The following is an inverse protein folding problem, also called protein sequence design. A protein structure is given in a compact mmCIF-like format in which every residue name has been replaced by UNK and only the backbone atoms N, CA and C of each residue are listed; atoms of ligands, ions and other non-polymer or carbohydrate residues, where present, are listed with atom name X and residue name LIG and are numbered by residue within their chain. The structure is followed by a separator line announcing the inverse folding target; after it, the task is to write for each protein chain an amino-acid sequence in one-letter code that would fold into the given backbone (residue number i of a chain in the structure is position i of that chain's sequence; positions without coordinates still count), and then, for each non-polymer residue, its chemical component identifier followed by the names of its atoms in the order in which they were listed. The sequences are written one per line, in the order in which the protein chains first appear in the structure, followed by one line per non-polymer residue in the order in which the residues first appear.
data_IF_501705958689
#
_entry.id   IF_501705958689
#
_cell.length_a   1.000
_cell.length_b   1.000
_cell.length_c   1.000
_cell.angle_alpha   90.00
_cell.angle_beta   90.00
_cell.angle_gamma   90.00
#
_symmetry.space_group_name_H-M   'P 1'
#
loop_
_entity.id
_entity.type
_entity.pdbx_description
1 polymer ?
#
# COMPACT_ATOMS: atom_id res chain seq x y z
N UNK A 1 -4.80 25.40 1.10
CA UNK A 1 -5.40 24.82 0.34
C UNK A 1 -4.61 26.01 -1.19
N UNK A 2 -4.19 25.45 -2.20
CA UNK A 2 -4.42 25.62 -3.44
C UNK A 2 -5.69 25.64 -4.18
N UNK A 3 -6.08 26.91 -4.43
CA UNK A 3 -6.83 26.69 -5.67
C UNK A 3 -6.76 26.77 -6.73
N UNK A 4 -7.51 26.11 -7.09
CA UNK A 4 -7.22 26.39 -9.04
C UNK A 4 -9.12 26.25 -9.85
N UNK A 5 -8.28 26.96 -10.51
CA UNK A 5 -10.01 27.51 -11.72
C UNK A 5 -10.23 26.23 -12.60
N UNK A 6 -9.48 25.87 -12.73
CA UNK A 6 -10.03 24.20 -13.76
C UNK A 6 -9.46 23.29 -13.28
N UNK A 7 -9.71 22.37 -14.02
CA UNK A 7 -8.90 20.82 -14.30
C UNK A 7 -7.43 21.30 -14.84
N UNK A 8 -7.61 21.46 -16.24
CA UNK A 8 -6.48 21.76 -16.56
C UNK A 8 -5.36 22.75 -16.04
N UNK A 9 -5.54 23.43 -15.26
CA UNK A 9 -4.59 24.51 -14.67
C UNK A 9 -4.03 23.60 -13.56
N UNK A 10 -4.63 22.92 -12.86
CA UNK A 10 -4.72 21.85 -11.73
C UNK A 10 -3.69 21.21 -12.60
N UNK A 11 -4.09 20.44 -13.49
CA UNK A 11 -2.84 19.35 -14.24
C UNK A 11 -1.61 20.25 -14.36
N UNK A 12 -1.62 21.08 -14.88
CA UNK A 12 -0.51 22.03 -15.62
C UNK A 12 0.72 22.06 -14.25
N UNK A 13 -0.06 22.17 -12.87
CA UNK A 13 0.61 22.86 -11.68
C UNK A 13 0.87 22.10 -11.04
N UNK A 14 0.29 20.29 -11.07
CA UNK A 14 0.51 19.41 -10.37
C UNK A 14 1.97 19.19 -11.20
N UNK A 15 3.22 18.76 -10.12
CA UNK A 15 4.50 18.12 -10.32
C UNK A 15 4.34 16.41 -9.81
N UNK A 16 4.24 15.35 -10.46
CA UNK A 16 4.50 14.10 -9.95
C UNK A 16 5.84 13.55 -9.33
N UNK A 17 5.49 13.20 -8.18
CA UNK A 17 6.90 12.29 -7.64
C UNK A 17 7.23 11.57 -8.64
N UNK A 18 8.57 11.11 -8.51
CA UNK A 18 9.93 10.28 -9.08
C UNK A 18 9.29 9.21 -9.23
N UNK A 19 9.52 7.91 -10.18
CA UNK A 19 9.23 6.41 -9.55
C UNK A 19 10.40 5.96 -8.84
N UNK A 20 11.55 6.85 -8.38
CA UNK A 20 12.52 6.10 -7.38
C UNK A 20 11.75 6.80 -6.31
N UNK A 21 11.00 7.25 -6.05
CA UNK A 21 10.70 8.06 -4.73
C UNK A 21 9.30 7.64 -4.66
N UNK A 22 8.83 7.15 -5.32
CA UNK A 22 7.41 5.85 -5.13
C UNK A 22 7.55 4.74 -4.70
N UNK A 23 8.97 4.23 -5.35
CA UNK A 23 9.94 3.23 -4.92
C UNK A 23 9.95 2.70 -3.47
N UNK A 24 11.03 3.93 -3.43
CA UNK A 24 11.18 4.15 -1.75
C UNK A 24 10.32 4.23 -0.70
N UNK A 25 9.40 4.80 -1.34
CA UNK A 25 8.05 4.62 -0.41
C UNK A 25 7.38 3.45 -0.27
N UNK A 26 7.38 2.49 -1.25
CA UNK A 26 6.06 1.43 -1.51
C UNK A 26 7.50 0.43 -1.00
N UNK A 27 8.63 0.42 -0.99
CA UNK A 27 9.86 -0.85 -0.28
C UNK A 27 9.70 -0.38 1.12
N UNK A 28 9.75 1.39 1.45
CA UNK A 28 9.28 1.13 2.96
C UNK A 28 8.35 0.87 3.59
N UNK A 29 6.99 0.93 2.66
CA UNK A 29 5.76 0.61 3.59
C UNK A 29 5.96 -1.08 3.75
N UNK A 30 6.41 -1.75 2.45
CA UNK A 30 5.86 -2.99 2.77
C UNK A 30 6.61 -3.55 3.96
N UNK A 31 8.09 -3.19 3.95
CA UNK A 31 8.79 -3.32 4.87
C UNK A 31 7.96 -3.58 6.60
N UNK A 32 7.59 -2.23 6.57
CA UNK A 32 6.85 -1.89 7.94
C UNK A 32 5.88 -2.46 8.20
N UNK A 33 4.63 -2.74 6.87
CA UNK A 33 3.52 -3.89 7.28
C UNK A 33 4.59 -5.28 7.33
N UNK A 34 5.09 -5.41 6.98
CA UNK A 34 5.75 -7.12 7.67
C UNK A 34 6.66 -7.05 8.51
N UNK A 35 6.75 -5.97 9.40
CA UNK A 35 7.26 -6.12 10.46
C UNK A 35 6.17 -5.96 11.68
N UNK A 36 4.97 -5.44 10.87
CA UNK A 36 3.70 -5.09 11.96
C UNK A 36 3.53 -6.64 11.98
N UNK A 37 3.11 -7.48 11.06
CA UNK A 37 2.47 -8.61 11.04
C UNK A 37 3.59 -9.56 11.31
N UNK A 38 4.37 -10.01 11.76
CA UNK A 38 5.25 -10.32 12.61
C UNK A 38 5.41 -9.80 13.94
N UNK A 39 5.55 -8.48 14.72
CA UNK A 39 4.84 -8.48 15.78
C UNK A 39 3.97 -8.67 16.38
N UNK A 40 3.10 -9.06 15.26
CA UNK A 40 1.58 -8.90 15.57
C UNK A 40 1.29 -10.69 16.08
N UNK A 41 2.19 -11.23 14.81
CA UNK A 41 2.20 -12.97 14.83
C UNK A 41 2.92 -13.75 16.43
N UNK A 42 3.86 -12.99 16.47
CA UNK A 42 4.92 -13.10 18.11
C UNK A 42 4.48 -12.30 19.61
N UNK A 43 3.01 -11.75 19.26
CA UNK A 43 3.06 -10.82 20.62
C UNK A 43 3.49 -9.80 20.66
N UNK A 44 4.23 -9.10 20.36
CA UNK A 44 5.06 -8.14 20.24
C UNK A 44 4.28 -6.76 19.78
N UNK A 45 4.79 -5.52 20.77
CA UNK A 45 4.00 -3.97 19.93
C UNK A 45 4.79 -4.34 18.89
N UNK A 46 3.63 -3.21 18.23
CA UNK A 46 4.11 -2.94 16.82
C UNK A 46 4.99 -2.04 16.67
N UNK A 47 6.33 -2.09 15.93
CA UNK A 47 7.56 -0.91 15.78
C UNK A 47 6.93 0.15 16.51
N UNK A 48 8.15 1.41 17.02
CA UNK A 48 7.73 2.29 17.06
C UNK A 48 6.52 3.22 17.54
N UNK A 49 5.59 2.36 18.27
CA UNK A 49 4.65 2.84 18.01
C UNK A 49 3.64 3.10 17.25
N UNK A 50 3.48 2.85 15.88
CA UNK A 50 3.18 2.62 14.95
C UNK A 50 1.52 1.76 15.24
N UNK A 51 0.91 2.36 14.52
CA UNK A 51 -0.52 1.70 14.24
C UNK A 51 -0.55 0.94 12.91
N UNK A 52 -0.69 -0.52 13.10
CA UNK A 52 -0.51 -1.55 12.18
C UNK A 52 -1.87 -0.96 10.92
N UNK A 53 -2.98 -1.12 11.68
CA UNK A 53 -4.49 -0.56 10.43
C UNK A 53 -3.38 0.94 9.42
N UNK A 54 -2.68 1.62 9.63
CA UNK A 54 -2.64 2.35 9.12
C UNK A 54 -1.70 2.43 8.08
N UNK A 55 -1.01 1.90 8.64
CA UNK A 55 0.53 0.84 7.52
C UNK A 55 -0.29 0.11 6.42
N UNK A 56 -1.14 -0.47 6.89
CA UNK A 56 -2.33 -1.34 6.23
C UNK A 56 -2.80 -0.40 4.92
N UNK A 57 -3.22 0.48 5.32
CA UNK A 57 -3.97 1.86 4.19
C UNK A 57 -2.85 2.15 3.65
N UNK A 58 -1.72 2.99 3.92
CA UNK A 58 -0.96 3.45 3.59
C UNK A 58 -0.19 2.27 2.24
N UNK A 59 -0.40 0.98 2.52
CA UNK A 59 0.32 0.30 1.67
C UNK A 59 -0.53 -0.35 0.21
N UNK A 60 -2.22 -0.37 0.83
CA UNK A 60 -3.09 -0.40 -0.58
C UNK A 60 -2.42 1.15 -1.23
N UNK A 61 -3.04 2.43 -0.61
CA UNK A 61 -3.03 3.44 -1.26
C UNK A 61 -1.94 3.87 -2.33
N UNK A 62 -0.26 3.03 -1.53
CA UNK A 62 0.93 3.14 -2.51
C UNK A 62 1.00 2.72 -3.41
N UNK A 63 0.40 0.97 -3.47
CA UNK A 63 0.00 -0.30 -4.35
C UNK A 63 -0.44 0.46 -5.46
N UNK A 64 -1.66 0.50 -4.88
CA UNK A 64 -2.73 0.97 -5.82
C UNK A 64 -1.80 2.13 -6.89
N UNK A 65 -1.11 3.41 -6.76
CA UNK A 65 -0.62 4.75 -6.97
C UNK A 65 -0.11 3.95 -7.84
N UNK A 66 1.37 2.90 -7.98
CA UNK A 66 2.53 2.53 -8.13
C UNK A 66 1.55 1.41 -9.31
N UNK A 67 -0.05 1.13 -9.65
CA UNK A 67 -0.40 0.43 -10.63
C UNK A 67 -0.15 -1.06 -10.06
N UNK A 68 -0.64 -1.25 -9.04
CA UNK A 68 -0.34 -2.82 -8.53
C UNK A 68 -1.40 -2.95 -7.98
N UNK A 69 -2.59 -3.77 -8.29
CA UNK A 69 -3.71 -4.06 -8.57
C UNK A 69 -4.15 -5.25 -7.55
N UNK A 70 -4.33 -4.92 -5.76
CA UNK A 70 -4.92 -6.00 -5.13
C UNK A 70 -5.74 -7.08 -6.04
N UNK A 71 -5.70 -7.95 -6.24
CA UNK A 71 -7.03 -8.86 -6.39
C UNK A 71 -8.36 -8.84 -6.34
N UNK A 72 -8.91 -8.20 -7.02
CA UNK A 72 -10.67 -8.12 -6.24
C UNK A 72 -10.81 -9.42 -5.69
N UNK A 73 -11.84 -8.99 -4.52
CA UNK A 73 -12.25 -9.85 -3.73
C UNK A 73 -13.14 -10.69 -4.28
N UNK A 74 -13.84 -10.28 -5.45
CA UNK A 74 -14.82 -11.37 -6.21
C UNK A 74 -14.27 -11.94 -6.77
N UNK A 75 -12.88 -12.25 -7.22
CA UNK A 75 -12.42 -13.65 -7.69
C UNK A 75 -11.80 -15.00 -7.18
N UNK A 76 -11.93 -14.87 -6.02
CA UNK A 76 -11.74 -16.26 -5.01
C UNK A 76 -12.69 -17.02 -5.00
N UNK A 77 -12.43 -18.67 -4.68
CA UNK A 77 -13.18 -19.13 -4.21
C UNK A 77 -13.96 -19.01 -3.24
N UNK A 78 -15.40 -18.85 -2.89
CA UNK A 78 -16.61 -19.28 -2.16
C UNK A 78 -15.75 -19.98 -0.65
N UNK A 79 -15.13 -20.05 0.44
CA UNK A 79 -15.28 -20.34 1.56
C UNK A 79 -14.27 -20.39 2.61
N UNK A 80 -12.91 -19.18 2.53
CA UNK A 80 -12.11 -19.12 3.72
C UNK A 80 -11.78 -17.46 3.33
N UNK A 81 -12.82 -16.48 4.77
CA UNK A 81 -12.58 -15.23 5.04
C UNK A 81 -10.71 -15.48 5.85
N UNK A 82 -9.54 -15.70 4.85
CA UNK A 82 -8.53 -15.64 4.99
C UNK A 82 -7.56 -14.53 4.79
N UNK A 83 -7.46 -13.49 5.95
CA UNK A 83 -7.63 -11.86 5.76
C UNK A 83 -6.16 -11.75 5.00
N UNK A 84 -5.17 -12.51 5.03
CA UNK A 84 -3.55 -12.74 4.23
C UNK A 84 -3.97 -13.12 2.70
N UNK A 85 -4.76 -13.50 2.73
CA UNK A 85 -4.86 -14.48 1.06
C UNK A 85 -4.97 -13.22 -0.20
N UNK A 86 -4.95 -12.23 0.12
CA UNK A 86 -4.60 -11.45 -1.09
C UNK A 86 -3.35 -11.16 -1.64
N UNK A 87 -2.39 -11.21 -1.05
CA UNK A 87 -1.13 -10.33 -1.34
C UNK A 87 -0.12 -11.46 -1.78
N UNK A 88 -0.11 -12.61 -1.36
CA UNK A 88 0.80 -13.97 -1.85
C UNK A 88 0.59 -13.84 -3.60
N UNK A 89 0.01 -13.19 -3.85
CA UNK A 89 0.03 -13.24 -5.86
C UNK A 89 0.66 -11.96 -6.38
N UNK A 90 1.96 -11.58 -5.90
CA UNK A 90 2.71 -10.76 -6.45
C UNK A 90 4.48 -11.31 -6.86
N UNK A 91 3.89 -12.16 -8.08
CA UNK A 91 5.48 -13.02 -8.13
C UNK A 91 6.72 -11.44 -8.35
N UNK A 92 7.35 -11.72 -7.55
CA UNK A 92 8.50 -10.67 -7.44
C UNK A 92 9.74 -11.36 -8.75
N UNK A 93 9.59 -12.74 -9.40
CA UNK A 93 10.30 -12.98 -10.20
C UNK A 93 10.48 -12.41 -11.61
N UNK A 94 9.72 -11.01 -12.01
CA UNK A 94 9.74 -10.49 -13.56
C UNK A 94 10.48 -9.38 -12.85
#
# INVERSE_FOLDING_TARGET
MREFDSFSEFEQAVKLRSKRELLDAADFIYRLDWACTDAGLNGFPAPGGILPDVVMERHRALFWAAGCMTADPGEGRKGQADRSAGWDRVDLST
#
